data_IF_868344187052
#
_entry.id   IF_868344187052
#
_cell.length_a   1.000
_cell.length_b   1.000
_cell.length_c   1.000
_cell.angle_alpha   90.00
_cell.angle_beta   90.00
_cell.angle_gamma   90.00
#
_symmetry.space_group_name_H-M   'P 1'
#
loop_
_entity.id
_entity.type
_entity.pdbx_description
1 polymer ?
#
# COMPACT_ATOMS: atom_id res chain seq x y z
N UNK A 1 -7.73 12.52 -15.91
CA UNK A 1 -8.37 12.18 -14.96
C UNK A 1 -8.44 11.91 -13.28
N UNK A 2 -8.72 12.77 -12.63
CA UNK A 2 -8.90 12.40 -11.49
C UNK A 2 -9.85 11.54 -10.47
N UNK A 3 -9.93 10.43 -9.67
CA UNK A 3 -10.73 9.76 -9.24
C UNK A 3 -9.89 9.95 -7.76
N UNK A 4 -11.23 10.21 -6.92
CA UNK A 4 -11.08 10.17 -5.08
C UNK A 4 -12.54 9.26 -4.60
N UNK A 5 -11.39 8.54 -3.74
CA UNK A 5 -12.53 7.37 -3.03
C UNK A 5 -12.37 7.99 -1.72
N UNK A 6 -13.79 7.91 -1.03
CA UNK A 6 -13.48 8.65 0.47
C UNK A 6 -13.69 7.35 1.26
N UNK A 7 -12.26 7.35 2.03
CA UNK A 7 -12.40 6.20 2.84
C UNK A 7 -12.58 6.68 4.37
N UNK A 8 -13.49 5.87 5.18
CA UNK A 8 -13.42 5.65 6.86
C UNK A 8 -12.08 6.66 7.47
N UNK A 9 -11.16 6.80 7.25
CA UNK A 9 -9.63 7.34 8.10
C UNK A 9 -9.36 8.70 6.84
N UNK A 10 -10.06 9.01 5.39
CA UNK A 10 -9.17 9.72 5.13
C UNK A 10 -9.69 9.48 3.47
N UNK A 11 -9.34 10.50 2.52
CA UNK A 11 -9.33 10.56 1.12
C UNK A 11 -8.37 9.81 0.60
N UNK A 12 -8.35 9.08 -0.61
CA UNK A 12 -7.84 8.60 -1.58
C UNK A 12 -7.64 9.02 -2.77
N UNK A 13 -6.67 10.04 -3.23
CA UNK A 13 -6.62 10.50 -4.94
C UNK A 13 -6.01 9.76 -5.46
N UNK A 14 -6.36 9.29 -6.51
CA UNK A 14 -5.96 8.33 -7.79
C UNK A 14 -5.37 9.53 -9.06
N UNK A 15 -4.34 9.36 -9.18
CA UNK A 15 -4.07 10.21 -10.52
C UNK A 15 -3.05 9.38 -11.75
N UNK A 16 -2.52 9.96 -12.71
CA UNK A 16 -1.43 9.42 -13.67
C UNK A 16 -0.28 10.10 -13.43
N UNK A 17 0.93 9.32 -13.62
CA UNK A 17 1.82 10.22 -13.80
C UNK A 17 2.55 10.66 -15.27
N UNK A 18 3.26 11.71 -15.34
CA UNK A 18 3.39 10.97 -17.23
C UNK A 18 4.14 10.15 -17.96
N UNK A 19 3.22 9.65 -18.76
CA UNK A 19 3.33 8.74 -19.87
C UNK A 19 2.61 7.56 -19.44
N UNK A 20 1.58 7.55 -18.37
CA UNK A 20 0.87 6.85 -18.12
C UNK A 20 -0.66 6.84 -17.84
N UNK A 21 -1.43 6.19 -18.76
CA UNK A 21 -3.01 6.01 -18.67
C UNK A 21 -3.28 5.44 -17.16
N UNK A 22 -3.01 4.96 -16.60
CA UNK A 22 -3.62 4.05 -15.54
C UNK A 22 -3.31 4.79 -14.31
N UNK A 23 -4.06 5.08 -13.63
CA UNK A 23 -3.84 5.93 -12.10
C UNK A 23 -2.96 5.02 -11.20
N UNK A 24 -1.78 5.32 -11.38
CA UNK A 24 -0.08 4.48 -10.60
C UNK A 24 0.04 5.29 -9.21
N UNK A 25 -0.14 6.80 -9.28
CA UNK A 25 -0.11 7.92 -8.53
C UNK A 25 -1.07 7.68 -7.15
N UNK A 26 -1.03 7.42 -6.06
CA UNK A 26 -2.40 7.78 -5.13
C UNK A 26 -1.75 8.26 -3.94
N UNK A 27 -2.65 9.42 -3.66
CA UNK A 27 -2.48 10.25 -2.79
C UNK A 27 -3.49 10.10 -2.06
N UNK A 28 -3.15 9.70 -0.19
CA UNK A 28 -3.89 9.70 1.07
C UNK A 28 -3.47 10.97 1.74
N UNK A 29 -4.88 11.47 1.94
CA UNK A 29 -4.82 12.25 2.71
C UNK A 29 -5.79 11.84 4.22
N UNK A 30 -5.12 11.73 5.30
CA UNK A 30 -5.77 11.70 6.43
C UNK A 30 -6.79 12.38 6.58
N UNK A 31 -7.83 12.17 7.45
CA UNK A 31 -8.47 12.64 8.26
C UNK A 31 -8.33 12.66 9.66
N UNK A 32 -7.02 14.06 9.75
CA UNK A 32 -6.66 14.56 11.27
C UNK A 32 -7.55 15.31 12.08
N UNK A 33 -7.57 14.72 13.48
CA UNK A 33 -8.57 16.21 14.42
C UNK A 33 -7.64 16.71 15.05
N UNK A 34 -6.18 17.04 14.77
CA UNK A 34 -5.11 17.99 14.98
C UNK A 34 -4.55 18.47 14.24
N UNK A 35 -5.45 19.34 13.28
CA UNK A 35 -5.14 20.46 11.97
C UNK A 35 -4.17 20.08 11.05
N UNK A 36 -2.67 19.42 11.36
CA UNK A 36 -1.96 19.13 10.57
C UNK A 36 -2.04 17.91 9.51
N UNK A 37 -2.38 18.46 8.19
CA UNK A 37 -2.76 17.05 7.07
C UNK A 37 -1.17 17.25 6.29
N UNK A 38 -0.66 15.68 6.30
CA UNK A 38 0.27 15.58 5.53
C UNK A 38 0.19 14.28 4.79
N UNK A 39 -0.23 15.06 3.76
CA UNK A 39 -0.49 14.21 2.66
C UNK A 39 1.18 12.87 2.15
N UNK A 40 -0.49 11.29 2.33
CA UNK A 40 1.09 10.59 2.15
C UNK A 40 1.02 10.04 0.43
N UNK A 41 2.20 9.87 -0.09
CA UNK A 41 2.28 9.78 -1.29
C UNK A 41 2.48 8.22 -1.93
N UNK A 42 1.87 7.80 -2.50
CA UNK A 42 2.47 5.93 -3.23
C UNK A 42 2.39 5.68 -4.56
N UNK A 43 3.30 5.55 -5.04
CA UNK A 43 3.46 5.04 -6.41
C UNK A 43 2.89 3.52 -6.87
N UNK A 44 2.08 3.13 -7.23
CA UNK A 44 1.48 1.78 -7.59
C UNK A 44 2.58 1.17 -8.60
N UNK A 45 3.31 0.08 -7.74
CA UNK A 45 4.18 -0.66 -8.47
C UNK A 45 3.13 -1.86 -9.62
N UNK A 46 2.69 -2.82 -9.22
CA UNK A 46 1.53 -3.21 -8.79
C UNK A 46 0.01 -3.41 -8.31
N UNK A 47 -0.94 -3.92 -8.51
CA UNK A 47 -1.86 -4.22 -8.13
C UNK A 47 -2.67 -5.10 -8.92
N UNK A 48 -2.81 -6.63 -8.09
CA UNK A 48 -3.90 -7.34 -8.28
C UNK A 48 -5.41 -7.05 -7.14
N UNK A 49 -6.54 -6.60 -7.97
CA UNK A 49 -7.95 -5.98 -6.89
C UNK A 49 -7.97 -7.35 -5.86
N UNK A 50 -7.57 -8.78 -6.49
CA UNK A 50 -8.22 -9.73 -5.96
C UNK A 50 -7.14 -10.21 -4.65
N UNK A 51 -5.89 -9.73 -4.62
CA UNK A 51 -5.00 -10.54 -3.96
C UNK A 51 -4.20 -9.81 -3.33
N UNK A 52 -3.38 -8.53 -3.84
CA UNK A 52 -1.68 -7.58 -3.12
C UNK A 52 -2.17 -6.31 -4.00
N UNK A 53 -1.50 -5.54 -3.03
CA UNK A 53 -0.56 -4.64 -3.91
C UNK A 53 0.79 -4.21 -3.45
N UNK A 54 1.58 -3.90 -4.73
CA UNK A 54 2.55 -3.33 -4.42
C UNK A 54 2.81 -2.23 -4.50
N UNK A 55 3.43 -1.36 -3.41
CA UNK A 55 3.78 0.25 -3.34
C UNK A 55 5.27 0.66 -3.16
N UNK A 56 5.12 1.85 -3.94
CA UNK A 56 6.76 2.62 -3.85
C UNK A 56 6.32 3.90 -2.93
N UNK A 57 7.19 3.68 -1.64
CA UNK A 57 7.08 5.33 -0.90
C UNK A 57 8.38 6.11 -1.36
N UNK A 58 7.96 7.36 -1.77
CA UNK A 58 9.03 8.29 -2.02
C UNK A 58 9.62 9.14 -0.68
N UNK A 59 9.07 8.49 0.65
CA UNK A 59 9.78 9.37 1.78
C UNK A 59 11.01 8.42 2.09
N UNK A 60 10.94 7.03 1.83
CA UNK A 60 11.80 5.73 2.41
C UNK A 60 12.83 5.39 1.87
N UNK A 61 13.88 4.77 2.21
CA UNK A 61 14.65 4.48 1.70
C UNK A 61 15.46 4.90 0.15
N UNK A 62 15.41 6.64 0.57
CA UNK A 62 15.98 7.62 -0.05
C UNK A 62 15.17 7.34 -2.11
N UNK A 63 13.47 7.28 -1.66
CA UNK A 63 12.90 7.18 -2.46
C UNK A 63 12.18 5.57 -3.49
N UNK A 64 12.77 4.63 -2.53
CA UNK A 64 12.71 3.28 -3.04
C UNK A 64 12.38 1.89 -1.94
N UNK A 65 12.24 2.91 -0.85
CA UNK A 65 11.07 1.90 0.13
C UNK A 65 9.96 1.51 -0.59
N UNK A 66 9.52 -0.05 -0.43
CA UNK A 66 8.58 -0.53 -1.29
C UNK A 66 7.96 -1.36 -0.11
N UNK A 67 6.67 -1.22 -0.20
CA UNK A 67 5.66 -2.15 1.38
C UNK A 67 4.81 -3.51 -0.15
N UNK A 68 4.69 -4.65 0.11
CA UNK A 68 3.97 -5.48 -0.31
C UNK A 68 2.25 -5.99 0.86
N UNK A 69 1.35 -5.28 0.24
CA UNK A 69 0.19 -5.35 0.84
C UNK A 69 -0.71 -7.00 0.41
N UNK A 70 -1.21 -7.63 0.99
CA UNK A 70 -2.18 -8.80 0.94
C UNK A 70 -3.39 -8.84 1.60
N UNK A 71 -4.43 -9.62 0.58
CA UNK A 71 -5.44 -9.81 1.44
C UNK A 71 -4.82 -10.94 2.97
N UNK A 72 -6.18 -11.36 3.60
CA UNK A 72 -5.49 -12.12 4.44
C UNK A 72 -5.74 -13.36 3.66
N UNK A 73 -7.04 -13.56 3.01
CA UNK A 73 -7.02 -14.66 2.56
C UNK A 73 -5.80 -15.75 1.84
N UNK A 74 -5.15 -14.93 1.16
CA UNK A 74 -3.87 -15.15 0.37
C UNK A 74 -2.35 -15.27 1.04
N UNK A 75 -2.75 -14.47 2.17
CA UNK A 75 -1.58 -13.95 3.02
C UNK A 75 -0.02 -15.16 2.69
N UNK A 76 -0.91 -16.52 3.19
CA UNK A 76 -0.01 -17.66 3.30
C UNK A 76 0.49 -18.49 1.93
N UNK A 77 0.13 -18.00 0.55
CA UNK A 77 0.44 -18.37 -0.92
C UNK A 77 1.93 -17.95 -1.24
N UNK A 78 3.00 -18.99 -0.48
CA UNK A 78 4.67 -18.09 -0.92
C UNK A 78 4.64 -18.40 -2.53
N UNK A 79 5.68 -17.50 -3.01
CA UNK A 79 6.27 -17.53 -4.48
C UNK A 79 5.07 -17.62 -5.84
N UNK A 80 4.27 -16.41 -5.57
CA UNK A 80 3.04 -15.49 -6.16
C UNK A 80 3.57 -14.80 -7.21
N UNK A 81 2.65 -14.42 -7.86
CA UNK A 81 3.14 -13.09 -8.90
C UNK A 81 3.35 -11.82 -7.64
N UNK A 82 2.67 -11.37 -6.90
CA UNK A 82 3.00 -10.51 -6.20
C UNK A 82 4.52 -10.54 -5.67
N UNK A 83 4.94 -11.72 -4.85
CA UNK A 83 6.37 -11.75 -4.36
C UNK A 83 7.41 -11.43 -5.83
N UNK A 84 6.99 -11.93 -6.49
CA UNK A 84 7.97 -12.04 -7.25
C UNK A 84 8.41 -10.48 -8.20
N UNK A 85 6.90 -9.84 -8.54
CA UNK A 85 7.16 -8.07 -8.97
C UNK A 85 7.34 -7.26 -7.36
N UNK A 86 7.13 -7.87 -6.61
CA UNK A 86 7.80 -6.92 -5.29
C UNK A 86 9.29 -7.44 -5.71
N UNK A 87 9.84 -8.24 -5.29
CA UNK A 87 11.44 -8.70 -5.66
C UNK A 87 11.93 -8.16 -6.63
N UNK A 88 11.55 -8.50 -7.83
CA UNK A 88 12.11 -7.47 -9.09
C UNK A 88 12.17 -5.71 -9.34
N UNK A 89 11.00 -5.20 -8.31
CA UNK A 89 10.92 -4.09 -7.91
C UNK A 89 11.73 -3.08 -6.99
N UNK A 90 12.24 -3.78 -6.19
CA UNK A 90 11.78 -3.34 -4.82
C UNK A 90 13.07 -3.98 -3.96
N UNK A 91 13.87 -5.24 -4.32
CA UNK A 91 14.69 -6.19 -4.38
C UNK A 91 14.43 -7.08 -2.60
N UNK A 92 15.34 -7.92 -3.31
CA UNK A 92 14.85 -9.20 -2.22
C UNK A 92 15.52 -9.07 -0.49
N UNK A 93 16.62 -8.16 -0.03
CA UNK A 93 16.87 -8.07 1.31
C UNK A 93 17.30 -5.98 1.17
N UNK A 94 16.96 -6.01 2.32
CA UNK A 94 16.39 -6.84 3.42
C UNK A 94 14.48 -6.57 3.36
N UNK A 95 13.94 -7.40 4.20
CA UNK A 95 12.34 -7.48 4.21
C UNK A 95 11.98 -7.62 5.48
N UNK A 96 11.15 -6.84 5.71
CA UNK A 96 10.65 -6.84 7.14
C UNK A 96 9.17 -6.89 7.30
N UNK A 97 8.51 -8.23 7.90
CA UNK A 97 7.08 -7.97 7.63
C UNK A 97 6.51 -7.38 8.39
N UNK A 98 5.52 -6.50 8.64
CA UNK A 98 5.08 -5.49 9.35
C UNK A 98 3.36 -6.45 9.99
N UNK A 99 2.79 -6.99 8.82
CA UNK A 99 1.74 -7.95 9.57
C UNK A 99 1.59 -8.53 10.66
N UNK A 100 1.56 -8.56 12.02
CA UNK A 100 1.10 -9.74 12.48
C UNK A 100 -0.14 -10.49 12.89
N UNK A 101 -0.16 -11.55 13.01
CA UNK A 101 -1.59 -12.56 13.09
C UNK A 101 -2.45 -11.96 14.29
N UNK A 102 -1.70 -10.83 15.66
CA UNK A 102 -2.52 -10.85 16.45
C UNK A 102 -3.27 -9.39 16.28
N UNK A 103 -2.78 -8.81 14.85
CA UNK A 103 -3.40 -7.41 14.42
C UNK A 103 -4.94 -8.11 13.91
N UNK A 104 -5.41 -9.21 13.76
CA UNK A 104 -6.31 -9.51 12.67
C UNK A 104 -7.83 -9.29 13.79
N UNK A 105 -9.00 -8.62 13.51
CA UNK A 105 -9.78 -8.27 14.47
C UNK A 105 -10.74 -9.62 14.58
N UNK A 106 -10.61 -10.68 13.53
CA UNK A 106 -11.72 -11.56 13.91
C UNK A 106 -10.93 -12.51 14.41
N UNK A 107 -9.89 -12.37 15.07
CA UNK A 107 -9.32 -13.35 16.98
C UNK A 107 -9.71 -12.70 18.31
N UNK A 108 -10.41 -11.30 17.64
CA UNK A 108 -11.33 -11.38 19.33
C UNK A 108 -10.43 -10.73 20.21
N UNK A 109 -9.30 -9.59 19.82
CA UNK A 109 -8.35 -9.03 20.90
C UNK A 109 -8.95 -8.11 21.35
N UNK A 110 -9.75 -7.74 22.70
CA UNK A 110 -10.37 -6.37 23.07
C UNK A 110 -9.15 -5.61 22.79
N UNK A 111 -9.03 -4.34 22.69
CA UNK A 111 -8.31 -2.84 22.40
C UNK A 111 -7.23 -2.48 21.50
N UNK A 112 -8.16 -2.58 20.26
CA UNK A 112 -7.86 -1.56 18.92
C UNK A 112 -9.32 -1.04 18.83
#
# INVERSE_FOLDING_TARGET
MIVTIRLRKGELTLTSTPCYENKNFHTFQPYNKSGVIVDQNYQVIYADCNTCYVLRHPYAENGYGCTLWRRISTFHQPGDCCEFIYDENCGTSPKYQIYLPSCDPGLGIPGV
#
